data_IF_213416297913
#
_entry.id   IF_213416297913
#
_cell.length_a   1.000
_cell.length_b   1.000
_cell.length_c   1.000
_cell.angle_alpha   90.00
_cell.angle_beta   90.00
_cell.angle_gamma   90.00
#
_symmetry.space_group_name_H-M   'P 1'
#
loop_
_entity.id
_entity.type
_entity.pdbx_description
1 polymer ?
#
# COMPACT_ATOMS: atom_id res chain seq x y z
N UNK A 1 6.90 -27.77 -0.72
CA UNK A 1 5.64 -27.99 -0.36
C UNK A 1 5.05 -27.56 -1.40
N UNK A 2 3.66 -28.06 -1.79
CA UNK A 2 2.74 -27.68 -3.06
C UNK A 2 2.28 -26.67 -3.39
N UNK A 3 2.57 -26.01 -2.29
CA UNK A 3 1.88 -24.06 -2.25
C UNK A 3 3.34 -23.47 -2.93
N UNK A 4 4.92 -24.15 -2.36
CA UNK A 4 6.26 -23.56 -2.72
C UNK A 4 6.08 -24.08 -3.92
N UNK A 5 6.36 -24.66 -5.07
CA UNK A 5 6.04 -25.04 -6.22
C UNK A 5 5.21 -24.58 -6.78
N UNK A 6 4.20 -24.40 -6.62
CA UNK A 6 3.29 -23.65 -7.41
C UNK A 6 3.33 -21.97 -7.34
N UNK A 7 3.68 -21.15 -6.38
CA UNK A 7 4.23 -19.75 -6.24
C UNK A 7 5.52 -19.68 -7.03
N UNK A 8 6.62 -20.56 -7.05
CA UNK A 8 7.78 -20.36 -7.38
C UNK A 8 7.80 -21.07 -8.38
N UNK A 9 7.61 -21.80 -9.19
CA UNK A 9 7.93 -22.62 -10.17
C UNK A 9 6.50 -22.53 -11.49
N UNK A 10 5.29 -22.26 -10.87
CA UNK A 10 4.11 -21.66 -11.61
C UNK A 10 3.94 -20.41 -11.73
N UNK A 11 3.90 -19.32 -11.10
CA UNK A 11 3.05 -18.31 -11.14
C UNK A 11 4.15 -17.19 -11.21
N UNK A 12 5.50 -17.13 -10.54
CA UNK A 12 5.88 -15.94 -10.14
C UNK A 12 7.08 -15.86 -11.88
N UNK A 13 7.46 -16.95 -12.53
CA UNK A 13 8.35 -17.02 -13.80
C UNK A 13 7.20 -16.56 -14.91
N UNK A 14 5.78 -16.72 -14.50
CA UNK A 14 4.66 -16.01 -15.76
C UNK A 14 4.31 -14.77 -15.11
N UNK A 15 4.95 -13.97 -14.07
CA UNK A 15 4.90 -12.33 -14.00
C UNK A 15 5.99 -11.94 -14.37
N UNK A 16 6.66 -12.42 -14.96
CA UNK A 16 8.03 -11.74 -15.45
C UNK A 16 7.66 -11.06 -16.42
N UNK A 17 8.00 -9.38 -16.75
CA UNK A 17 7.42 -8.72 -17.83
C UNK A 17 8.25 -9.21 -19.05
N UNK A 18 7.35 -9.14 -20.28
CA UNK A 18 7.98 -9.49 -21.76
C UNK A 18 6.99 -8.72 -22.62
N UNK A 19 7.88 -8.06 -23.86
CA UNK A 19 7.17 -7.40 -25.00
C UNK A 19 6.17 -8.52 -25.37
N UNK A 20 4.75 -7.89 -25.98
CA UNK A 20 3.81 -7.91 -26.53
C UNK A 20 2.52 -8.80 -25.67
N UNK A 21 1.32 -8.91 -26.62
CA UNK A 21 0.10 -9.00 -26.13
C UNK A 21 -0.73 -10.38 -25.70
N UNK A 22 0.47 -11.18 -25.77
CA UNK A 22 0.24 -13.01 -25.16
C UNK A 22 0.90 -12.89 -24.16
N UNK A 23 2.43 -12.06 -24.06
CA UNK A 23 3.06 -12.35 -22.74
C UNK A 23 1.76 -11.38 -22.04
N UNK A 24 1.63 -10.24 -22.27
CA UNK A 24 0.79 -9.55 -20.89
C UNK A 24 -0.66 -10.50 -20.30
N UNK A 25 -0.89 -10.91 -21.52
CA UNK A 25 -2.31 -11.85 -21.26
C UNK A 25 -1.64 -13.25 -20.00
N UNK A 26 -0.63 -13.71 -20.19
CA UNK A 26 -0.12 -14.45 -19.37
C UNK A 26 0.26 -14.19 -18.07
N UNK A 27 0.56 -12.68 -17.93
CA UNK A 27 1.21 -12.03 -16.52
C UNK A 27 -0.14 -11.90 -15.76
N UNK A 28 -1.21 -11.30 -16.59
CA UNK A 28 -2.62 -11.12 -15.97
C UNK A 28 -3.05 -12.33 -15.28
N UNK A 29 -3.13 -13.34 -16.48
CA UNK A 29 -3.60 -14.96 -15.64
C UNK A 29 -2.46 -15.32 -14.88
N UNK A 30 -1.40 -15.51 -14.52
CA UNK A 30 -0.07 -15.72 -13.63
C UNK A 30 -0.68 -14.76 -12.09
N UNK A 31 -0.88 -13.51 -12.26
CA UNK A 31 -1.51 -13.01 -10.94
C UNK A 31 -2.79 -13.00 -10.46
N UNK A 32 -3.88 -13.61 -11.40
CA UNK A 32 -4.73 -13.73 -11.07
C UNK A 32 -5.14 -15.10 -10.79
N UNK A 33 -4.24 -15.79 -10.96
CA UNK A 33 -4.04 -17.29 -10.02
C UNK A 33 -2.99 -17.17 -8.84
N UNK A 34 -2.30 -16.77 -8.97
CA UNK A 34 -2.10 -16.15 -7.39
C UNK A 34 -2.84 -15.39 -6.22
N UNK A 35 -3.74 -14.54 -7.11
CA UNK A 35 -4.98 -13.97 -6.46
C UNK A 35 -6.12 -15.17 -5.71
N UNK A 36 -6.27 -15.80 -6.92
CA UNK A 36 -7.53 -17.50 -6.38
C UNK A 36 -6.64 -18.43 -5.43
N UNK A 37 -5.07 -18.09 -5.38
CA UNK A 37 -4.46 -19.15 -3.98
C UNK A 37 -4.44 -18.45 -2.89
N UNK A 38 -4.02 -17.23 -2.83
CA UNK A 38 -4.05 -16.21 -1.79
C UNK A 38 -5.94 -16.13 -0.70
N UNK A 39 -6.98 -16.48 -1.70
CA UNK A 39 -8.33 -16.38 -1.66
C UNK A 39 -8.85 -17.94 -0.96
N UNK A 40 -8.57 -18.73 -1.20
CA UNK A 40 -8.40 -20.26 -1.26
C UNK A 40 -7.76 -20.52 0.27
N UNK A 41 -7.28 -19.29 0.77
CA UNK A 41 -6.24 -19.79 2.12
C UNK A 41 -5.55 -20.84 2.07
N UNK A 42 -4.96 -21.55 1.03
CA UNK A 42 -4.07 -22.45 1.14
C UNK A 42 -2.78 -22.25 1.59
N UNK A 43 -2.74 -20.52 0.95
CA UNK A 43 -1.41 -20.36 1.24
C UNK A 43 -0.96 -19.47 2.84
N UNK A 44 -0.71 -19.95 4.07
CA UNK A 44 -0.83 -19.73 5.25
C UNK A 44 0.41 -19.11 5.39
N UNK A 45 0.24 -17.84 6.32
CA UNK A 45 1.75 -17.41 6.28
C UNK A 45 2.80 -17.98 6.77
N UNK A 46 2.95 -19.42 7.21
CA UNK A 46 4.22 -20.15 7.64
C UNK A 46 4.76 -20.28 5.84
N UNK A 47 3.99 -20.72 4.86
CA UNK A 47 4.31 -20.92 3.77
C UNK A 47 4.41 -20.01 3.13
N UNK A 48 4.03 -19.14 3.02
CA UNK A 48 3.93 -17.45 2.55
C UNK A 48 5.99 -16.75 2.76
N UNK A 49 6.27 -17.39 3.73
CA UNK A 49 6.98 -16.64 4.81
C UNK A 49 7.99 -17.00 3.93
N UNK A 50 8.64 -17.98 3.42
CA UNK A 50 10.12 -18.09 2.38
C UNK A 50 9.65 -17.81 0.95
N UNK A 51 8.66 -17.26 0.78
CA UNK A 51 7.58 -17.11 -0.72
C UNK A 51 8.20 -15.11 -0.61
N UNK A 52 7.80 -14.55 0.61
CA UNK A 52 7.93 -13.51 0.42
C UNK A 52 8.51 -12.23 0.09
N UNK A 53 9.91 -12.21 -0.08
CA UNK A 53 10.42 -11.45 -0.78
C UNK A 53 10.60 -11.26 -2.29
N UNK A 54 10.20 -12.92 -3.03
CA UNK A 54 10.05 -12.87 -4.05
C UNK A 54 8.98 -12.71 -4.61
N UNK A 55 7.61 -13.06 -3.81
CA UNK A 55 6.52 -12.38 -4.27
C UNK A 55 6.60 -10.57 -3.87
N UNK A 56 7.18 -10.00 -2.95
CA UNK A 56 7.08 -8.49 -2.95
C UNK A 56 7.37 -8.06 -3.88
N UNK A 57 8.79 -8.35 -4.39
CA UNK A 57 9.64 -7.49 -5.58
C UNK A 57 9.27 -8.11 -7.15
N UNK A 58 8.57 -9.15 -7.20
CA UNK A 58 7.49 -9.76 -8.25
C UNK A 58 6.35 -8.38 -8.39
N UNK A 59 5.68 -8.86 -7.34
CA UNK A 59 4.50 -7.42 -6.93
C UNK A 59 4.96 -5.87 -7.85
N UNK A 60 5.75 -5.68 -7.15
CA UNK A 60 6.22 -4.26 -7.34
C UNK A 60 6.29 -4.48 -8.99
N UNK A 61 6.92 -5.29 -9.49
CA UNK A 61 7.03 -4.31 -10.91
C UNK A 61 5.51 -4.67 -11.95
N UNK A 62 5.05 -5.52 -11.05
CA UNK A 62 3.30 -5.73 -11.97
C UNK A 62 2.28 -4.51 -11.42
N UNK A 63 2.19 -4.28 -10.56
CA UNK A 63 1.58 -2.70 -9.82
C UNK A 63 2.09 -1.85 -10.96
N UNK A 64 3.16 -1.83 -11.83
CA UNK A 64 3.54 -0.90 -12.88
C UNK A 64 3.53 -1.57 -13.85
N UNK A 65 2.76 -2.51 -14.25
CA UNK A 65 2.37 -2.91 -15.78
C UNK A 65 1.34 -2.11 -16.50
N UNK A 66 1.64 -2.51 -17.86
CA UNK A 66 0.70 -1.56 -18.62
C UNK A 66 -0.75 -1.95 -18.61
N UNK A 67 -0.56 -3.26 -18.85
CA UNK A 67 -2.55 -3.34 -18.27
C UNK A 67 -3.28 -3.24 -17.33
N UNK A 68 -3.89 -2.27 -17.22
CA UNK A 68 -4.97 -2.23 -15.86
C UNK A 68 -5.28 -3.12 -15.09
N UNK A 69 -5.88 -4.14 -16.00
CA UNK A 69 -6.12 -5.63 -15.30
C UNK A 69 -4.79 -6.49 -13.95
N UNK A 70 -3.56 -6.22 -15.03
CA UNK A 70 -2.14 -6.84 -14.13
C UNK A 70 -2.09 -5.95 -12.91
N UNK A 71 -2.18 -4.40 -12.82
CA UNK A 71 -2.07 -3.65 -11.83
C UNK A 71 -2.97 -3.78 -11.01
N UNK A 72 -4.23 -4.14 -11.25
CA UNK A 72 -5.05 -3.58 -10.36
C UNK A 72 -5.42 -5.13 -9.15
N UNK A 73 -5.09 -6.10 -10.04
CA UNK A 73 -4.96 -7.12 -9.48
C UNK A 73 -4.03 -7.53 -8.26
N UNK A 74 -2.71 -7.41 -8.90
CA UNK A 74 -1.19 -6.82 -8.61
C UNK A 74 -1.57 -6.31 -7.16
N UNK A 75 -2.03 -4.54 -7.30
CA UNK A 75 -2.37 -4.17 -6.13
C UNK A 75 -3.40 -4.80 -4.74
N UNK A 76 -4.24 -5.90 -5.24
CA UNK A 76 -5.23 -6.77 -4.13
C UNK A 76 -4.35 -7.55 -3.63
N UNK A 77 -3.05 -8.91 -4.90
CA UNK A 77 -2.98 -9.56 -4.16
C UNK A 77 -1.52 -9.09 -3.12
N UNK A 78 -1.17 -7.93 -3.10
CA UNK A 78 -0.57 -6.85 -2.32
C UNK A 78 -0.90 -6.59 -0.98
N UNK A 79 -2.09 -6.39 -0.81
CA UNK A 79 -3.26 -5.30 0.35
C UNK A 79 -3.12 -7.26 1.08
N UNK A 80 -3.40 -8.33 0.28
CA UNK A 80 -3.54 -9.41 0.95
C UNK A 80 -2.45 -9.88 1.51
N UNK A 81 -1.18 -9.71 1.02
CA UNK A 81 0.27 -10.19 1.45
C UNK A 81 0.59 -9.69 2.68
N UNK A 82 0.09 -8.35 2.65
CA UNK A 82 0.82 -7.22 3.81
C UNK A 82 -0.26 -7.88 4.94
N UNK A 83 -1.83 -7.78 5.14
CA UNK A 83 -2.57 -8.02 5.84
C UNK A 83 -2.38 -10.60 6.05
N UNK A 84 -1.79 -10.85 5.66
CA UNK A 84 -1.60 -12.37 5.66
C UNK A 84 -0.57 -12.48 6.28
N UNK A 85 1.04 -11.37 6.26
CA UNK A 85 2.60 -11.47 6.80
C UNK A 85 2.31 -10.50 8.15
N UNK A 86 1.95 -9.43 8.13
CA UNK A 86 1.83 -8.54 9.06
C UNK A 86 3.00 -7.88 9.35
N UNK A 87 3.39 -7.86 10.56
CA UNK A 87 4.49 -7.35 11.25
C UNK A 87 5.36 -8.44 11.16
N UNK A 88 5.61 -9.75 10.11
CA UNK A 88 6.46 -10.45 9.85
C UNK A 88 7.41 -9.95 8.07
N UNK A 89 6.58 -8.91 7.79
CA UNK A 89 7.64 -8.17 7.04
C UNK A 89 8.71 -7.32 7.70
N UNK A 90 10.14 -7.27 6.81
CA UNK A 90 11.38 -6.49 7.52
C UNK A 90 11.08 -5.08 7.31
N UNK A 91 11.11 -3.94 8.18
CA UNK A 91 10.67 -2.45 8.01
C UNK A 91 11.58 -1.84 7.00
N UNK A 92 12.65 -2.59 6.63
CA UNK A 92 13.47 -1.82 5.64
C UNK A 92 12.90 -2.12 4.25
N UNK A 93 12.45 -3.70 4.20
CA UNK A 93 11.54 -3.84 2.70
C UNK A 93 10.33 -3.09 2.93
N UNK A 94 9.42 -2.73 3.66
CA UNK A 94 8.64 -2.18 3.76
C UNK A 94 8.60 -0.76 2.92
N UNK A 95 9.93 0.20 3.49
CA UNK A 95 10.17 1.48 3.31
C UNK A 95 10.69 1.37 1.84
N UNK A 96 11.39 -0.09 1.23
CA UNK A 96 11.52 0.36 0.18
C UNK A 96 10.79 0.33 -1.14
N UNK A 97 9.48 -0.40 -0.56
CA UNK A 97 7.96 -0.46 -1.28
C UNK A 97 6.88 0.87 -1.53
N UNK A 98 6.82 1.56 -0.41
CA UNK A 98 6.45 2.99 -0.14
C UNK A 98 6.12 3.62 -1.63
N UNK A 99 7.34 3.88 -2.05
CA UNK A 99 7.73 5.30 -3.47
C UNK A 99 6.88 4.71 -4.25
N UNK A 100 6.60 3.33 -4.71
CA UNK A 100 6.06 2.60 -5.74
C UNK A 100 4.51 2.65 -5.11
N UNK A 101 4.31 2.34 -4.51
CA UNK A 101 2.55 2.49 -3.98
C UNK A 101 1.79 3.93 -3.78
N UNK A 102 3.10 5.14 -3.80
CA UNK A 102 2.46 6.16 -3.85
C UNK A 102 2.12 6.52 -5.26
N UNK A 103 3.03 5.95 -6.22
CA UNK A 103 3.12 6.41 -7.62
C UNK A 103 1.52 5.68 -8.12
N UNK A 104 0.97 4.94 -7.44
CA UNK A 104 -0.15 4.39 -7.67
C UNK A 104 -1.63 5.53 -7.39
N UNK A 105 -1.42 6.25 -6.67
CA UNK A 105 -2.71 7.01 -6.55
C UNK A 105 -2.47 8.43 -7.69
N UNK A 106 -1.50 8.06 -8.38
CA UNK A 106 -1.70 8.77 -9.97
C UNK A 106 -2.15 7.78 -11.09
N UNK A 107 -2.76 6.63 -10.73
CA UNK A 107 -3.20 6.14 -11.22
C UNK A 107 -3.92 6.75 -12.71
N UNK A 108 -4.29 6.45 -14.01
CA UNK A 108 -5.76 7.01 -14.54
C UNK A 108 -6.89 6.81 -14.44
N UNK A 109 -7.12 5.21 -13.24
CA UNK A 109 -7.83 4.27 -13.15
C UNK A 109 -8.75 4.50 -11.74
N UNK A 110 -9.39 5.47 -11.61
CA UNK A 110 -9.83 5.69 -10.25
C UNK A 110 -10.02 4.63 -8.93
N UNK A 111 -10.56 3.01 -9.91
CA UNK A 111 -10.42 1.25 -9.22
C UNK A 111 -9.21 1.22 -8.49
N UNK A 112 -7.88 1.86 -9.21
CA UNK A 112 -6.56 1.96 -9.03
C UNK A 112 -6.02 2.46 -7.85
N UNK A 113 -6.63 3.52 -7.86
CA UNK A 113 -6.22 4.65 -6.99
C UNK A 113 -6.87 4.67 -5.59
N UNK A 114 -8.10 3.89 -5.81
CA UNK A 114 -8.83 3.36 -4.21
C UNK A 114 -7.86 2.26 -3.83
N UNK A 115 -8.12 0.91 -4.76
CA UNK A 115 -7.44 -0.43 -4.47
C UNK A 115 -5.80 0.26 -3.52
N UNK A 116 -5.32 0.84 -4.02
CA UNK A 116 -3.78 1.74 -3.32
C UNK A 116 -4.05 1.87 -2.31
N UNK A 117 -4.91 2.81 -2.07
CA UNK A 117 -5.06 3.07 -0.65
C UNK A 117 -5.39 2.35 0.24
N UNK A 118 -6.39 1.03 0.09
CA UNK A 118 -6.59 -0.44 0.73
C UNK A 118 -5.24 -0.72 0.86
N UNK A 119 -4.14 -0.91 -0.17
CA UNK A 119 -3.42 -1.42 0.18
C UNK A 119 -2.12 -0.73 1.01
N UNK A 120 -1.78 0.42 1.13
CA UNK A 120 -0.98 1.35 1.75
C UNK A 120 -1.62 1.22 3.61
N UNK A 121 -3.21 1.11 3.60
CA UNK A 121 -3.87 0.89 4.85
C UNK A 121 -3.28 -0.24 5.43
N UNK A 122 -3.27 -1.19 4.59
CA UNK A 122 -2.74 -2.79 4.94
C UNK A 122 -1.23 -2.57 5.10
N UNK A 123 -0.31 -2.09 4.29
CA UNK A 123 1.16 -1.81 4.42
C UNK A 123 1.29 -0.78 6.16
N UNK A 124 0.28 0.14 6.71
CA UNK A 124 0.51 0.91 7.84
C UNK A 124 0.02 -0.29 9.21
N UNK A 125 -0.62 -1.31 8.80
CA UNK A 125 -1.06 -2.58 10.10
C UNK A 125 0.80 -3.43 10.18
N UNK A 126 1.36 -3.23 8.87
CA UNK A 126 2.39 -3.77 9.33
C UNK A 126 3.71 -3.63 9.96
N UNK A 127 3.14 -2.34 10.63
CA UNK A 127 3.80 -1.73 11.77
C UNK A 127 2.93 -1.46 13.26
N UNK A 128 1.86 -2.21 13.65
CA UNK A 128 1.10 -2.76 14.87
C UNK A 128 2.11 -3.15 16.18
N UNK A 129 3.43 -4.36 15.84
CA UNK A 129 4.13 -4.69 16.90
C UNK A 129 5.43 -3.43 17.29
N UNK A 130 5.22 -1.81 16.79
CA UNK A 130 6.64 -1.40 16.78
C UNK A 130 7.02 -0.57 15.53
N UNK A 131 6.93 0.67 15.33
CA UNK A 131 7.46 1.54 14.35
C UNK A 131 8.73 2.43 15.08
N UNK A 132 9.87 2.42 14.38
CA UNK A 132 11.21 3.35 14.96
C UNK A 132 10.82 4.67 14.21
N UNK A 133 10.28 5.35 14.82
CA UNK A 133 10.12 6.93 14.18
C UNK A 133 11.01 7.65 14.17
N UNK A 134 12.31 7.41 14.74
CA UNK A 134 13.50 7.93 14.89
C UNK A 134 13.97 7.36 14.05
N UNK A 135 14.33 6.61 13.94
CA UNK A 135 14.91 5.68 12.75
C UNK A 135 14.36 5.91 11.74
N UNK A 136 13.48 5.87 11.30
CA UNK A 136 12.71 5.79 9.95
C UNK A 136 12.05 7.07 9.44
N UNK A 137 12.57 8.38 10.21
CA UNK A 137 11.71 9.91 10.45
C UNK A 137 11.62 9.92 9.06
N UNK A 138 12.54 10.24 8.16
CA UNK A 138 12.47 10.42 6.44
C UNK A 138 11.48 10.04 5.52
N UNK A 139 11.08 8.60 5.87
CA UNK A 139 10.17 7.83 4.64
C UNK A 139 8.46 8.10 5.66
N UNK A 140 8.59 8.44 6.65
CA UNK A 140 7.41 8.31 7.49
C UNK A 140 7.03 9.81 6.88
N UNK A 141 7.47 11.51 7.10
CA UNK A 141 7.68 12.57 6.03
C UNK A 141 7.18 12.25 4.97
N UNK A 142 8.15 11.58 4.05
CA UNK A 142 7.98 11.27 2.68
C UNK A 142 6.67 10.75 2.61
N UNK A 143 6.23 9.96 3.34
CA UNK A 143 4.90 9.13 2.99
C UNK A 143 3.65 9.85 3.57
N UNK A 144 3.57 10.92 4.64
CA UNK A 144 2.79 11.84 4.72
C UNK A 144 2.36 12.68 3.67
N UNK A 145 3.80 13.21 3.18
CA UNK A 145 3.61 14.26 2.08
C UNK A 145 2.95 13.86 0.66
N UNK A 146 3.18 12.40 0.65
CA UNK A 146 3.26 12.07 -1.02
C UNK A 146 1.33 11.65 -0.86
N UNK A 147 0.93 10.92 0.34
CA UNK A 147 -0.40 11.48 0.45
C UNK A 147 -1.38 12.09 1.05
N UNK A 148 -0.94 13.41 1.48
CA UNK A 148 -1.25 14.67 1.44
C UNK A 148 -1.54 15.26 0.31
N UNK A 149 -0.63 15.28 -0.80
CA UNK A 149 -1.30 15.24 -2.52
C UNK A 149 -2.56 15.31 -2.75
N UNK A 150 -2.79 13.65 -2.23
CA UNK A 150 -4.27 13.60 -2.62
C UNK A 150 -5.61 13.59 -1.59
N UNK A 151 -4.79 14.12 -0.77
CA UNK A 151 -6.05 14.98 0.59
C UNK A 151 -6.56 15.96 -0.14
N UNK A 152 -6.20 16.53 -1.47
CA UNK A 152 -6.91 17.13 -1.92
C UNK A 152 -6.97 16.71 -3.89
N UNK A 153 -7.30 15.87 -3.85
CA UNK A 153 -7.43 15.16 -5.31
C UNK A 153 -9.09 15.52 -5.84
N UNK A 154 -9.18 15.81 -7.09
CA UNK A 154 -10.43 16.23 -7.60
C UNK A 154 -11.74 14.97 -7.53
N UNK A 155 -11.52 14.09 -7.34
CA UNK A 155 -12.27 12.77 -7.02
C UNK A 155 -12.67 12.46 -5.77
N UNK A 156 -13.33 12.60 -4.85
CA UNK A 156 -14.27 12.80 -3.29
C UNK A 156 -13.90 12.08 -3.13
N UNK A 157 -14.18 10.76 -3.54
CA UNK A 157 -14.30 9.31 -2.95
C UNK A 157 -12.30 9.29 -2.74
N UNK A 158 -11.55 9.29 -3.59
CA UNK A 158 -10.29 9.06 -3.48
C UNK A 158 -9.97 10.27 -2.12
N UNK A 159 -10.54 11.53 -1.91
CA UNK A 159 -10.36 11.95 -1.11
C UNK A 159 -10.30 11.82 0.24
N UNK A 160 -12.22 11.34 0.43
CA UNK A 160 -12.18 10.73 1.42
C UNK A 160 -11.51 9.12 2.03
N UNK A 161 -11.26 8.37 1.13
CA UNK A 161 -10.22 7.15 1.06
C UNK A 161 -8.82 7.48 1.91
N UNK A 162 -8.30 8.52 1.51
CA UNK A 162 -6.75 9.13 1.56
C UNK A 162 -6.92 9.79 3.27
N UNK A 163 -8.03 10.80 3.23
CA UNK A 163 -8.29 10.77 4.87
C UNK A 163 -8.51 10.12 5.97
N UNK A 164 -9.20 8.91 5.35
CA UNK A 164 -9.17 7.37 6.25
C UNK A 164 -7.98 6.85 6.81
N UNK A 165 -6.95 7.07 5.79
CA UNK A 165 -5.54 6.54 5.74
C UNK A 165 -4.56 7.22 6.22
N UNK A 166 -4.89 8.56 5.97
CA UNK A 166 -3.87 9.45 7.14
C UNK A 166 -4.48 9.64 8.58
N UNK A 167 -5.71 9.18 8.68
CA UNK A 167 -6.14 9.15 10.43
C UNK A 167 -5.15 7.72 10.83
N UNK A 168 -6.10 6.63 10.08
CA UNK A 168 -5.18 5.73 10.50
C UNK A 168 -3.24 5.71 10.57
N UNK A 169 -2.30 5.90 9.74
CA UNK A 169 -1.61 6.66 10.13
C UNK A 169 -0.78 7.55 10.68
N UNK A 170 -1.52 8.42 11.32
CA UNK A 170 -1.50 9.57 12.33
C UNK A 170 -1.09 8.73 13.55
N UNK A 171 -1.50 7.17 13.88
CA UNK A 171 -1.00 6.57 14.94
C UNK A 171 0.41 6.25 15.30
N UNK A 172 1.36 6.43 14.12
CA UNK A 172 2.45 6.46 14.18
C UNK A 172 3.38 7.44 14.82
N UNK A 173 2.98 8.64 14.16
CA UNK A 173 3.32 9.93 14.52
C UNK A 173 2.55 11.39 14.28
N UNK A 174 1.60 11.22 15.27
CA UNK A 174 0.82 12.56 15.39
C UNK A 174 1.21 13.76 15.03
N UNK A 175 1.87 14.04 15.85
CA UNK A 175 2.59 15.56 15.77
C UNK A 175 3.03 15.88 14.74
N UNK A 176 3.94 14.74 14.35
CA UNK A 176 4.69 14.85 12.71
C UNK A 176 4.05 15.16 11.83
N UNK A 177 2.48 14.09 11.39
CA UNK A 177 1.59 14.56 10.37
C UNK A 177 1.02 16.00 10.51
N UNK A 178 0.32 16.16 11.86
CA UNK A 178 -0.16 17.71 12.01
C UNK A 178 0.88 18.85 11.29
N UNK A 179 2.10 18.91 11.46
CA UNK A 179 3.56 19.70 11.12
C UNK A 179 3.14 19.82 9.48
N UNK A 180 3.03 18.23 9.03
CA UNK A 180 2.94 18.23 7.38
C UNK A 180 2.20 18.73 7.03
N UNK A 181 0.83 18.62 7.82
CA UNK A 181 -0.48 19.50 7.33
C UNK A 181 -0.67 20.54 7.01
N UNK A 182 -0.08 21.14 8.26
CA UNK A 182 0.35 22.94 8.38
C UNK A 182 0.90 23.61 7.00
N UNK A 183 2.18 22.57 6.73
CA UNK A 183 3.14 23.09 5.47
C UNK A 183 2.10 23.30 4.41
N UNK A 184 1.21 22.27 4.12
CA UNK A 184 0.42 21.74 2.78
C UNK A 184 -0.91 22.54 2.41
N UNK A 185 -1.60 22.75 3.97
CA UNK A 185 -3.26 22.89 3.73
C UNK A 185 -3.23 24.25 2.86
N UNK A 186 -2.63 25.50 3.14
CA UNK A 186 -2.98 26.42 2.40
C UNK A 186 -2.99 26.62 0.74
N UNK A 187 -2.42 25.12 0.11
CA UNK A 187 -1.38 24.76 -1.20
C UNK A 187 -2.84 24.43 -1.73
N UNK A 188 -4.23 23.50 -0.76
CA UNK A 188 -5.01 22.80 -1.10
C UNK A 188 -6.26 23.92 -1.82
N UNK A 189 -6.80 23.38 -2.75
CA UNK A 189 -8.16 23.75 -2.98
C UNK A 189 -9.25 24.01 -2.25
N UNK A 190 -9.48 22.81 -1.33
CA UNK A 190 -10.13 23.18 -0.30
C UNK A 190 -9.53 22.97 1.26
N UNK A 191 -9.53 23.62 2.55
CA UNK A 191 -8.58 23.30 3.76
C UNK A 191 -9.61 21.99 4.40
N UNK A 192 -11.10 21.79 3.64
CA UNK A 192 -11.91 21.00 4.97
C UNK A 192 -11.28 19.66 5.46
N UNK A 193 -10.96 18.95 4.53
CA UNK A 193 -10.48 17.74 4.35
C UNK A 193 -8.74 17.51 6.08
N UNK A 194 -7.79 18.82 5.36
CA UNK A 194 -6.91 18.96 6.74
C UNK A 194 -7.39 19.43 7.72
N UNK A 195 -8.73 19.62 7.64
CA UNK A 195 -9.26 20.58 8.87
C UNK A 195 -9.81 19.64 9.59
N UNK A 196 -10.39 18.89 9.03
CA UNK A 196 -11.12 17.34 9.62
C UNK A 196 -10.03 16.34 9.97
N UNK A 197 -8.54 16.31 9.56
CA UNK A 197 -7.63 15.43 9.82
C UNK A 197 -6.56 15.68 10.84
N UNK A 198 -6.37 17.44 10.94
CA UNK A 198 -6.30 17.83 12.33
C UNK A 198 -6.81 17.46 13.67
N UNK A 199 -8.24 17.91 13.44
CA UNK A 199 -9.34 17.45 14.69
C UNK A 199 -9.62 16.57 14.94
N UNK A 200 -9.17 15.26 14.10
CA UNK A 200 -8.93 14.29 14.15
C UNK A 200 -7.73 13.54 15.69
N UNK A 201 -6.89 14.08 14.59
CA UNK A 201 -5.22 14.02 15.60
C UNK A 201 -5.42 14.30 16.76
N UNK A 202 -5.74 15.54 17.21
CA UNK A 202 -6.01 16.28 18.53
C UNK A 202 -6.63 15.47 19.49
N UNK A 203 -7.86 15.08 19.01
CA UNK A 203 -9.18 14.63 19.86
C UNK A 203 -8.47 12.81 20.36
N UNK A 204 -7.75 12.14 19.39
CA UNK A 204 -7.37 11.06 19.83
C UNK A 204 -5.84 10.96 20.50
N UNK A 205 -5.06 11.90 20.31
CA UNK A 205 -4.06 12.37 21.09
C UNK A 205 -4.31 12.90 22.37
N UNK A 206 -5.28 13.73 22.59
CA UNK A 206 -5.79 14.55 23.98
C UNK A 206 -6.40 13.04 24.99
N UNK A 207 -6.91 11.68 24.24
CA UNK A 207 -7.54 10.75 25.09
C UNK A 207 -6.28 9.90 25.58
N UNK A 208 -4.63 10.33 25.09
CA UNK A 208 -3.99 8.99 25.49
C UNK A 208 -2.72 9.51 26.11
N UNK A 209 -3.36 10.80 26.44
CA UNK A 209 -2.57 11.51 27.63
C UNK A 209 -3.45 11.45 29.32
N UNK A 210 -4.12 11.16 29.00
CA UNK A 210 -5.74 10.93 30.40
C UNK A 210 -5.87 9.96 30.37
#
# INVERSE_FOLDING_TARGET
DFADIVVKDMILPNCVWKAGKTAGAIRTTAISCMWALLQSGLLTRDKMEPLVESVLTQLTTLIEDDNKTTRLVACRVMTRTFDLMGTNIDQDRLHNLYPELLKRLDDSSDDIRLTVVQTIMAYFDCFQDGYDVILYRAHLEAIYRGLLVHLDDPEVKIQQAVLELLKKAAELAPHMLIKEVENVKHKHRSTKYCEQLIEHVQTFTSKEVN
#
